data_IF_219312919660
#
_entry.id   IF_219312919660
#
_cell.length_a   1.000
_cell.length_b   1.000
_cell.length_c   1.000
_cell.angle_alpha   90.00
_cell.angle_beta   90.00
_cell.angle_gamma   90.00
#
_symmetry.space_group_name_H-M   'P 1'
#
loop_
_entity.id
_entity.type
_entity.pdbx_description
1 polymer ?
#
# COMPACT_ATOMS: atom_id res chain seq x y z
N UNK A 1 2.85 -18.90 0.47
CA UNK A 1 3.39 -17.91 1.27
C UNK A 1 3.95 -17.41 1.07
N UNK A 2 4.93 -17.65 0.09
CA UNK A 2 5.81 -16.50 -0.51
C UNK A 2 5.99 -15.43 -1.63
N UNK A 3 4.70 -16.19 -2.09
CA UNK A 3 4.57 -15.26 -3.45
C UNK A 3 3.47 -13.84 -2.90
N UNK A 4 3.17 -13.78 -1.87
CA UNK A 4 2.07 -13.11 -1.05
C UNK A 4 2.63 -12.04 -0.47
N UNK A 5 4.20 -12.41 0.15
CA UNK A 5 4.86 -11.55 0.75
C UNK A 5 5.23 -9.90 0.11
N UNK A 6 5.64 -10.29 -1.31
CA UNK A 6 5.70 -8.65 -2.31
C UNK A 6 4.84 -8.01 -2.62
N UNK A 7 3.88 -8.42 -2.30
CA UNK A 7 2.02 -8.03 -2.45
C UNK A 7 1.96 -7.48 -0.77
N UNK A 8 2.11 -7.32 0.31
CA UNK A 8 2.22 -7.19 1.67
C UNK A 8 3.21 -5.94 1.78
N UNK A 9 4.41 -6.33 1.12
CA UNK A 9 5.37 -5.10 0.88
C UNK A 9 4.96 -3.96 0.54
N UNK A 10 4.53 -4.24 -0.58
CA UNK A 10 4.24 -3.03 -2.28
C UNK A 10 2.90 -2.16 -1.21
N UNK A 11 2.16 -2.91 -0.69
CA UNK A 11 0.84 -2.29 0.10
C UNK A 11 1.26 -1.78 1.86
N UNK A 12 2.48 -2.18 2.21
CA UNK A 12 3.34 -1.48 3.32
C UNK A 12 3.71 -0.35 2.84
N UNK A 13 4.56 -0.33 2.28
CA UNK A 13 5.03 0.87 1.67
C UNK A 13 4.19 2.04 0.78
N UNK A 14 2.86 1.42 0.40
CA UNK A 14 1.94 2.33 -0.06
C UNK A 14 0.93 3.16 0.57
N UNK A 15 1.27 2.72 1.93
CA UNK A 15 0.41 2.44 3.14
C UNK A 15 1.28 3.65 4.26
N UNK A 16 2.44 3.62 4.28
CA UNK A 16 4.00 4.67 4.73
C UNK A 16 3.79 5.77 4.04
N UNK A 17 3.84 5.40 2.46
CA UNK A 17 3.83 6.58 1.89
C UNK A 17 3.20 7.70 1.94
N UNK A 18 1.66 7.19 2.05
CA UNK A 18 0.66 7.74 2.39
C UNK A 18 0.41 8.67 3.63
N UNK A 19 0.65 7.74 4.59
CA UNK A 19 0.81 8.17 6.23
C UNK A 19 2.11 9.39 6.06
N UNK A 20 3.04 9.36 5.56
CA UNK A 20 4.60 10.22 5.74
C UNK A 20 4.00 11.20 4.69
N UNK A 21 3.12 11.24 3.71
CA UNK A 21 2.54 12.73 3.14
C UNK A 21 1.62 13.70 3.99
N UNK A 22 0.77 12.74 4.21
CA UNK A 22 -0.40 13.85 5.12
C UNK A 22 -0.28 13.89 6.34
N UNK A 23 0.66 13.18 7.10
CA UNK A 23 0.64 13.82 8.13
C UNK A 23 2.03 14.09 8.84
N UNK A 24 2.97 14.25 7.90
CA UNK A 24 4.57 14.70 8.58
C UNK A 24 4.69 15.62 7.09
N UNK A 25 4.78 15.18 6.08
CA UNK A 25 5.08 15.91 4.83
C UNK A 25 4.60 17.06 4.24
N UNK A 26 3.27 17.07 4.32
CA UNK A 26 2.56 18.30 3.76
C UNK A 26 2.74 18.53 2.43
N UNK A 27 3.17 17.56 1.78
CA UNK A 27 3.77 18.92 0.41
C UNK A 27 2.80 19.52 -0.53
N UNK A 28 2.62 20.49 -1.09
CA UNK A 28 1.71 21.58 -1.90
C UNK A 28 1.94 21.18 -3.18
N UNK A 29 1.34 21.19 -4.33
CA UNK A 29 1.52 21.26 -5.73
C UNK A 29 1.78 19.97 -6.32
N UNK A 30 2.60 19.77 -7.12
CA UNK A 30 2.66 18.76 -8.29
C UNK A 30 3.17 17.26 -7.34
N UNK A 31 4.45 18.06 -6.43
CA UNK A 31 4.91 17.38 -5.71
C UNK A 31 4.46 16.02 -4.93
N UNK A 32 3.17 16.83 -4.01
CA UNK A 32 2.39 16.21 -3.28
C UNK A 32 1.42 15.47 -3.54
N UNK A 33 0.86 15.63 -5.08
CA UNK A 33 0.22 15.08 -5.86
C UNK A 33 0.88 13.84 -6.29
N UNK A 34 2.11 13.82 -6.99
CA UNK A 34 2.74 12.74 -7.34
C UNK A 34 2.76 11.87 -5.99
N UNK A 35 3.37 12.17 -4.99
CA UNK A 35 3.43 10.96 -3.80
C UNK A 35 2.08 10.30 -3.78
N UNK A 36 1.00 11.17 -3.62
CA UNK A 36 -0.19 10.61 -3.33
C UNK A 36 -0.58 9.65 -4.42
N UNK A 37 -0.06 9.87 -5.60
CA UNK A 37 -0.60 9.34 -6.77
C UNK A 37 0.47 7.51 -6.61
N UNK A 38 1.71 7.80 -6.32
CA UNK A 38 2.35 7.15 -6.12
C UNK A 38 1.91 5.91 -4.95
N UNK A 39 1.29 6.67 -3.67
CA UNK A 39 1.28 5.60 -2.60
C UNK A 39 0.13 4.78 -3.40
N UNK A 40 -0.93 5.89 -3.88
CA UNK A 40 -2.56 4.45 -4.17
C UNK A 40 -1.79 3.69 -5.02
N UNK A 41 -0.69 3.35 -6.01
CA UNK A 41 -0.60 3.03 -7.20
C UNK A 41 0.55 1.70 -6.57
N UNK A 42 1.05 1.79 -5.65
CA UNK A 42 1.55 0.90 -4.80
C UNK A 42 0.65 -0.14 -4.05
N UNK A 43 -0.54 0.91 -3.32
CA UNK A 43 -1.17 0.10 -2.62
C UNK A 43 -2.18 -0.63 -3.73
N UNK A 44 -2.56 -0.45 -4.54
CA UNK A 44 -3.34 -1.09 -5.87
C UNK A 44 -1.94 -2.25 -6.59
N UNK A 45 -0.98 -2.19 -7.17
CA UNK A 45 -0.10 -3.46 -7.09
C UNK A 45 0.27 -4.04 -5.98
N UNK A 46 0.09 -3.87 -4.90
CA UNK A 46 0.33 -4.91 -4.22
C UNK A 46 -1.03 -5.65 -3.67
N UNK A 47 -2.59 -4.87 -4.08
CA UNK A 47 -3.78 -5.97 -4.12
C UNK A 47 -3.75 -6.56 -5.39
N UNK A 48 -3.16 -6.12 -6.31
CA UNK A 48 -3.70 -7.06 -7.79
C UNK A 48 -2.48 -7.95 -8.48
N UNK A 49 -1.01 -7.71 -7.93
CA UNK A 49 -0.22 -8.25 -8.26
C UNK A 49 -0.74 -9.68 -7.89
N UNK A 50 -0.44 -10.75 -8.48
CA UNK A 50 -0.17 -12.21 -8.41
C UNK A 50 -1.27 -12.65 -7.27
N UNK A 51 -2.45 -11.47 -6.76
CA UNK A 51 -3.66 -12.02 -5.91
C UNK A 51 -4.86 -12.31 -6.48
N UNK A 52 -4.99 -13.98 -6.72
CA UNK A 52 -6.63 -13.91 -7.08
C UNK A 52 -7.74 -13.67 -6.52
N UNK A 53 -7.36 -13.33 -4.97
CA UNK A 53 -8.16 -12.65 -4.32
C UNK A 53 -8.15 -11.82 -2.80
N UNK A 54 -7.70 -10.09 -3.62
CA UNK A 54 -6.97 -9.85 -2.96
C UNK A 54 -7.85 -9.19 -1.74
N UNK A 55 -9.05 -9.42 -1.52
CA UNK A 55 -10.04 -8.92 -0.35
C UNK A 55 -9.27 -10.28 1.07
N UNK A 56 -9.31 -11.53 0.53
CA UNK A 56 -8.60 -12.32 1.27
C UNK A 56 -7.31 -12.12 2.04
N UNK A 57 -6.43 -11.35 1.03
CA UNK A 57 -5.31 -10.92 1.28
C UNK A 57 -4.96 -10.07 2.59
N UNK A 58 -5.95 -8.73 2.45
CA UNK A 58 -6.28 -8.40 3.30
C UNK A 58 -7.19 -8.76 4.56
N UNK A 59 -8.04 -9.36 4.93
CA UNK A 59 -8.36 -10.21 5.74
C UNK A 59 -7.32 -11.28 6.44
N UNK A 60 -6.70 -12.13 5.97
CA UNK A 60 -5.17 -12.37 6.23
C UNK A 60 -4.37 -11.71 6.89
N UNK A 61 -4.17 -10.26 6.72
CA UNK A 61 -3.19 -9.92 7.18
C UNK A 61 -3.53 -8.58 8.54
N UNK A 62 -5.14 -8.70 8.40
CA UNK A 62 -5.98 -8.22 9.88
C UNK A 62 -5.75 -9.35 11.29
N UNK A 63 -6.35 -10.29 10.45
CA UNK A 63 -6.24 -11.52 11.23
C UNK A 63 -4.82 -12.37 12.17
N UNK A 64 -3.85 -11.70 10.75
CA UNK A 64 -2.71 -12.33 12.04
C UNK A 64 -2.35 -10.84 12.90
N UNK A 65 -2.21 -9.59 12.55
CA UNK A 65 -2.01 -8.43 13.38
C UNK A 65 -2.72 -8.80 15.02
N UNK A 66 -3.89 -9.18 14.86
CA UNK A 66 -4.94 -9.24 16.42
C UNK A 66 -5.08 -10.93 16.50
#
# INVERSE_FOLDING_TARGET
MKDIIPNIVLMLLGILTLILEFNFLKLNGAIGLALTITGVLLIGAGLLYKSKHPIKVLAELFMNLF
#
